data_IF_790207445221
#
_entry.id   IF_790207445221
#
_cell.length_a   1.000
_cell.length_b   1.000
_cell.length_c   1.000
_cell.angle_alpha   90.00
_cell.angle_beta   90.00
_cell.angle_gamma   90.00
#
_symmetry.space_group_name_H-M   'P 1'
#
loop_
_entity.id
_entity.type
_entity.pdbx_description
1 polymer ?
#
# COMPACT_ATOMS: atom_id res chain seq x y z
N UNK A 1 -27.98 56.06 24.05
CA UNK A 1 -26.52 55.68 23.41
C UNK A 1 -25.86 54.28 23.80
N UNK A 2 -26.10 54.01 24.84
CA UNK A 2 -25.80 52.24 25.46
C UNK A 2 -26.09 51.59 24.47
N UNK A 3 -27.34 51.25 24.21
CA UNK A 3 -27.86 49.87 23.63
C UNK A 3 -27.26 49.93 22.09
N UNK A 4 -26.91 51.09 21.42
CA UNK A 4 -26.13 51.02 20.09
C UNK A 4 -24.64 50.75 20.30
N UNK A 5 -24.15 51.08 20.92
CA UNK A 5 -22.93 50.61 21.72
C UNK A 5 -22.91 48.96 21.96
N UNK A 6 -23.77 48.32 22.50
CA UNK A 6 -23.73 47.24 22.93
C UNK A 6 -23.67 46.58 21.42
N UNK A 7 -25.33 46.85 20.85
CA UNK A 7 -25.53 46.01 19.96
C UNK A 7 -24.31 45.73 18.74
N UNK A 8 -23.32 47.25 18.74
CA UNK A 8 -22.31 47.20 17.47
C UNK A 8 -21.13 46.25 17.92
N UNK A 9 -20.70 46.26 19.55
CA UNK A 9 -19.73 45.29 19.96
C UNK A 9 -20.20 43.62 19.92
N UNK A 10 -21.97 43.29 19.95
CA UNK A 10 -22.03 41.85 19.86
C UNK A 10 -22.16 41.56 18.52
N UNK A 11 -22.51 42.33 17.46
CA UNK A 11 -22.42 41.76 16.10
C UNK A 11 -21.40 41.15 15.36
N UNK A 12 -19.96 41.64 15.65
CA UNK A 12 -18.56 40.70 15.37
C UNK A 12 -18.71 39.10 16.19
N UNK A 13 -19.33 39.24 17.17
CA UNK A 13 -18.72 37.87 18.13
C UNK A 13 -19.74 37.12 17.44
N UNK A 14 -20.84 37.09 16.26
CA UNK A 14 -21.55 36.20 15.58
C UNK A 14 -20.84 35.58 14.35
N UNK A 15 -20.41 36.26 13.92
CA UNK A 15 -19.29 35.75 12.49
C UNK A 15 -18.23 34.89 12.98
N UNK A 16 -17.50 35.11 13.95
CA UNK A 16 -16.41 34.20 14.79
C UNK A 16 -16.55 32.60 15.01
N UNK A 17 -17.44 32.09 14.20
CA UNK A 17 -17.82 30.47 15.01
C UNK A 17 -17.97 30.17 13.25
N UNK A 18 -16.46 29.47 13.24
CA UNK A 18 -16.64 28.28 11.61
C UNK A 18 -15.73 28.44 10.62
N UNK A 19 -14.68 28.62 10.65
CA UNK A 19 -13.82 29.13 9.45
C UNK A 19 -12.70 27.81 10.10
N UNK A 20 -13.02 26.39 10.37
CA UNK A 20 -11.83 25.48 10.13
C UNK A 20 -11.73 24.96 8.48
N UNK A 21 -10.44 25.42 8.79
CA UNK A 21 -9.69 25.27 6.86
C UNK A 21 -9.83 23.51 7.24
N UNK A 22 -10.46 23.05 6.48
CA UNK A 22 -10.18 21.15 6.01
C UNK A 22 -8.75 21.08 5.50
N UNK A 23 -8.03 20.92 5.51
CA UNK A 23 -6.65 20.12 5.45
C UNK A 23 -7.37 18.92 5.12
N UNK A 24 -6.92 18.46 3.70
CA UNK A 24 -6.85 17.25 3.61
C UNK A 24 -5.16 16.46 3.73
N UNK A 25 -5.36 15.49 4.90
CA UNK A 25 -4.17 14.80 5.33
C UNK A 25 -4.20 13.56 4.01
N UNK A 26 -2.73 13.45 3.62
CA UNK A 26 -3.12 12.13 3.04
C UNK A 26 -3.45 11.00 4.24
N UNK A 27 -4.20 9.66 3.53
CA UNK A 27 -4.64 9.05 4.67
C UNK A 27 -3.20 7.32 4.20
N UNK A 28 -2.76 7.12 5.58
CA UNK A 28 -1.58 6.48 5.35
C UNK A 28 -1.98 5.06 4.83
N UNK A 29 -1.10 4.60 3.65
CA UNK A 29 -1.41 3.69 3.06
C UNK A 29 -0.70 2.57 3.69
N UNK A 30 -1.96 1.58 3.69
CA UNK A 30 -1.59 0.43 4.56
C UNK A 30 -0.50 -0.38 3.98
N UNK A 31 0.03 -0.91 4.99
CA UNK A 31 1.99 -1.80 4.54
C UNK A 31 1.65 -2.77 3.93
N UNK A 32 2.60 -3.47 2.94
CA UNK A 32 2.50 -4.61 2.32
C UNK A 32 2.26 -5.77 2.89
N UNK A 33 1.67 -7.19 3.06
CA UNK A 33 1.94 -7.95 3.83
C UNK A 33 3.36 -8.23 3.99
N UNK A 34 4.58 -8.45 5.16
CA UNK A 34 5.89 -8.97 5.13
C UNK A 34 6.00 -10.11 4.34
N UNK A 35 5.21 -11.25 4.07
CA UNK A 35 5.37 -12.02 2.99
C UNK A 35 5.95 -11.89 1.75
N UNK A 36 4.68 -11.08 1.20
CA UNK A 36 4.84 -10.61 -0.23
C UNK A 36 6.63 -9.62 -0.49
N UNK A 37 6.94 -9.11 0.72
CA UNK A 37 8.34 -8.34 0.74
C UNK A 37 9.64 -9.44 0.83
N UNK A 38 8.98 -10.60 1.25
CA UNK A 38 10.19 -11.73 1.81
C UNK A 38 11.03 -12.07 0.59
N UNK A 39 12.43 -12.19 0.88
CA UNK A 39 13.12 -12.22 -0.09
C UNK A 39 13.11 -14.29 -0.54
N UNK A 40 12.96 -13.83 -1.95
CA UNK A 40 12.94 -15.53 -2.51
C UNK A 40 14.09 -16.04 -1.91
N UNK A 41 14.27 -17.67 -1.53
CA UNK A 41 14.96 -18.08 -1.00
C UNK A 41 15.75 -18.49 -2.13
N UNK A 42 17.19 -18.59 -2.42
CA UNK A 42 17.97 -19.26 -3.28
C UNK A 42 18.17 -20.50 -2.84
N UNK A 43 18.07 -21.27 -4.10
CA UNK A 43 18.28 -22.83 -4.04
C UNK A 43 19.78 -23.08 -3.63
N UNK A 44 19.86 -23.94 -3.29
CA UNK A 44 21.73 -24.51 -2.93
C UNK A 44 22.26 -25.24 -4.10
N UNK A 45 23.24 -24.59 -4.73
CA UNK A 45 24.15 -25.13 -5.83
C UNK A 45 24.63 -26.23 -5.51
N UNK A 46 24.40 -27.52 -5.51
CA UNK A 46 25.13 -28.42 -5.33
C UNK A 46 27.05 -28.68 -5.64
N UNK A 47 27.65 -29.43 -5.01
CA UNK A 47 29.30 -29.35 -5.44
C UNK A 47 29.55 -30.92 -4.89
N UNK A 48 30.27 -31.40 -6.16
CA UNK A 48 30.12 -30.86 -6.95
C UNK A 48 28.92 -31.55 -8.14
N UNK A 49 28.68 -30.58 -8.89
CA UNK A 49 27.36 -30.43 -9.94
C UNK A 49 27.41 -31.28 -10.38
N UNK A 50 26.46 -32.08 -10.10
CA UNK A 50 25.97 -33.86 -11.10
C UNK A 50 24.74 -33.49 -12.36
N UNK A 51 25.01 -33.95 -13.22
CA UNK A 51 23.63 -33.67 -14.15
C UNK A 51 22.55 -34.35 -13.29
N UNK A 52 22.41 -35.29 -12.60
CA UNK A 52 20.76 -35.01 -11.29
C UNK A 52 21.00 -34.07 -10.42
N UNK A 53 21.66 -33.52 -10.16
CA UNK A 53 21.73 -32.50 -9.20
C UNK A 53 21.43 -31.20 -10.14
N UNK A 54 22.27 -31.13 -11.40
CA UNK A 54 21.87 -29.63 -11.80
C UNK A 54 19.96 -29.84 -12.79
N UNK A 55 19.50 -31.29 -12.77
CA UNK A 55 17.79 -31.48 -12.82
C UNK A 55 16.83 -30.69 -11.40
N UNK A 56 17.43 -31.01 -10.55
CA UNK A 56 16.99 -30.66 -9.01
C UNK A 56 16.78 -29.01 -8.87
N UNK A 57 18.17 -29.00 -8.82
CA UNK A 57 18.28 -27.64 -8.99
C UNK A 57 17.54 -26.67 -10.00
N UNK A 58 17.39 -27.02 -11.06
CA UNK A 58 16.32 -26.89 -12.11
C UNK A 58 14.82 -26.30 -11.67
N UNK A 59 14.54 -27.69 -10.85
CA UNK A 59 13.31 -28.10 -10.21
C UNK A 59 12.83 -27.01 -8.79
N UNK A 60 14.03 -26.88 -8.21
CA UNK A 60 14.23 -25.87 -7.10
C UNK A 60 14.07 -24.35 -7.54
N UNK A 61 14.73 -24.31 -8.43
CA UNK A 61 14.91 -22.59 -8.94
C UNK A 61 13.39 -22.05 -9.83
N UNK A 62 12.55 -22.99 -10.91
CA UNK A 62 11.75 -23.04 -11.45
C UNK A 62 10.22 -22.91 -9.81
N UNK A 63 10.33 -23.33 -9.40
CA UNK A 63 9.16 -23.65 -7.86
C UNK A 63 9.45 -22.18 -7.29
N UNK A 64 10.87 -21.80 -6.93
CA UNK A 64 11.33 -20.38 -6.62
C UNK A 64 10.67 -19.09 -6.99
N UNK A 65 11.01 -19.04 -8.99
CA UNK A 65 10.32 -17.94 -9.61
C UNK A 65 9.24 -18.37 -9.60
N UNK A 66 8.56 -19.70 -9.85
CA UNK A 66 6.83 -19.75 -9.61
C UNK A 66 6.39 -19.01 -8.27
N UNK A 67 6.92 -19.23 -7.43
CA UNK A 67 6.46 -18.34 -6.34
C UNK A 67 6.53 -16.41 -6.08
N UNK A 68 7.91 -16.15 -6.65
CA UNK A 68 8.22 -14.78 -6.71
C UNK A 68 7.42 -13.91 -7.80
N UNK A 69 6.91 -14.83 -8.75
CA UNK A 69 5.96 -14.24 -9.43
C UNK A 69 4.23 -13.89 -9.00
N UNK A 70 3.66 -15.12 -8.37
CA UNK A 70 2.58 -15.40 -7.43
C UNK A 70 2.67 -13.91 -6.22
N UNK A 71 3.92 -13.65 -5.72
CA UNK A 71 3.94 -12.71 -4.51
C UNK A 71 3.88 -11.24 -5.37
N UNK A 72 4.86 -11.45 -6.64
CA UNK A 72 4.59 -10.02 -6.94
C UNK A 72 3.24 -9.89 -7.87
N UNK A 73 2.46 -10.69 -8.13
CA UNK A 73 1.36 -10.33 -8.47
C UNK A 73 0.71 -9.66 -7.35
N UNK A 74 0.66 -10.72 -5.97
CA UNK A 74 -0.02 -10.05 -4.94
C UNK A 74 0.07 -8.68 -4.75
N UNK A 75 1.10 -7.77 -4.47
CA UNK A 75 1.37 -6.76 -4.85
C UNK A 75 1.02 -5.78 -5.75
N UNK A 76 0.87 -6.40 -7.20
CA UNK A 76 0.41 -5.58 -8.08
C UNK A 76 -0.76 -5.43 -7.79
N UNK A 77 -1.78 -6.10 -7.33
CA UNK A 77 -3.37 -6.41 -7.09
C UNK A 77 -3.05 -4.97 -5.41
N UNK A 78 -2.23 -5.43 -4.96
CA UNK A 78 -2.66 -4.16 -3.58
C UNK A 78 -2.25 -3.04 -4.01
N UNK A 79 -1.49 -2.62 -5.21
CA UNK A 79 -1.40 -1.18 -5.72
C UNK A 79 -2.25 -0.72 -6.66
N UNK A 80 -3.20 -1.85 -7.32
CA UNK A 80 -4.08 -1.35 -8.17
C UNK A 80 -5.30 -0.90 -6.97
N UNK A 81 -5.42 -1.90 -6.34
CA UNK A 81 -6.65 -1.30 -5.67
C UNK A 81 -6.42 0.52 -5.00
N UNK A 82 -5.13 0.61 -4.55
CA UNK A 82 -4.83 2.07 -4.19
C UNK A 82 -4.97 2.87 -4.82
N UNK A 83 -4.76 2.96 -6.39
CA UNK A 83 -4.63 3.46 -7.27
C UNK A 83 -6.13 3.83 -7.82
N UNK A 84 -7.23 3.11 -7.33
CA UNK A 84 -8.59 3.03 -7.54
C UNK A 84 -8.89 2.20 -9.06
N UNK A 85 -8.14 1.24 -9.57
CA UNK A 85 -7.86 0.46 -10.77
C UNK A 85 -8.22 -0.64 -10.09
N UNK A 86 -9.42 -0.84 -9.80
CA UNK A 86 -9.97 -2.04 -9.40
C UNK A 86 -9.84 -3.23 -10.92
N UNK A 87 -9.42 -4.38 -10.42
CA UNK A 87 -9.06 -4.85 -11.85
C UNK A 87 -10.32 -5.74 -11.35
N UNK A 88 -11.54 -5.25 -12.64
CA UNK A 88 -12.79 -6.25 -13.02
C UNK A 88 -12.20 -6.88 -13.75
N UNK A 89 -11.36 -7.71 -13.30
CA UNK A 89 -11.73 -9.65 -13.97
C UNK A 89 -11.54 -10.64 -12.91
N UNK A 90 -13.25 -10.91 -12.91
CA UNK A 90 -13.80 -11.97 -13.31
C UNK A 90 -13.29 -13.17 -13.08
N UNK A 91 -14.43 -14.17 -12.46
CA UNK A 91 -15.21 -15.36 -12.28
C UNK A 91 -13.86 -16.40 -13.33
#
# INVERSE_FOLDING_TARGET
MMTVLHVLCLLPLLTGCGSTRTVYAQVPTMPLPVNLLAETPQPVIPNPLTYGGSLDLNVSLLAALGQCNLDKAGIRRIEASRSGRSESGSK
#
